data_IF_618171828434
#
_entry.id   IF_618171828434
#
_cell.length_a   1.000
_cell.length_b   1.000
_cell.length_c   1.000
_cell.angle_alpha   90.00
_cell.angle_beta   90.00
_cell.angle_gamma   90.00
#
_symmetry.space_group_name_H-M   'P 1'
#
loop_
_entity.id
_entity.type
_entity.pdbx_description
1 polymer ?
#
# COMPACT_ATOMS: atom_id res chain seq x y z
N UNK A 1 -38.27 20.81 -60.46
CA UNK A 1 -37.85 19.68 -60.03
C UNK A 1 -36.92 20.39 -58.97
N UNK A 2 -37.19 20.64 -57.48
CA UNK A 2 -35.72 20.59 -56.95
C UNK A 2 -35.60 19.29 -56.15
N UNK A 3 -34.30 19.15 -56.62
CA UNK A 3 -33.50 18.18 -55.75
C UNK A 3 -33.11 18.28 -54.22
N UNK A 4 -33.41 18.11 -53.73
CA UNK A 4 -33.38 18.34 -52.45
C UNK A 4 -32.07 16.96 -51.41
N UNK A 5 -31.14 17.12 -52.03
CA UNK A 5 -30.02 15.89 -51.58
C UNK A 5 -30.04 16.44 -49.92
N UNK A 6 -30.18 15.52 -49.54
CA UNK A 6 -30.06 15.95 -47.63
C UNK A 6 -28.43 15.15 -47.32
N UNK A 7 -27.36 15.90 -47.72
CA UNK A 7 -26.00 14.93 -47.05
C UNK A 7 -26.10 15.18 -45.23
N UNK A 8 -26.94 14.00 -44.98
CA UNK A 8 -26.50 13.86 -43.72
C UNK A 8 -24.95 13.78 -43.35
N UNK A 9 -24.64 14.88 -42.71
CA UNK A 9 -22.60 14.63 -41.83
C UNK A 9 -22.76 13.31 -41.16
N UNK A 10 -21.85 12.81 -41.10
CA UNK A 10 -21.51 11.82 -40.53
C UNK A 10 -20.85 11.73 -38.68
N UNK A 11 -20.97 13.79 -38.71
CA UNK A 11 -20.93 14.19 -37.79
C UNK A 11 -22.03 14.44 -36.50
N UNK A 12 -23.39 14.02 -37.17
CA UNK A 12 -24.59 14.35 -36.29
C UNK A 12 -25.15 13.15 -35.98
N UNK A 13 -24.71 11.97 -36.79
CA UNK A 13 -25.01 11.02 -36.28
C UNK A 13 -23.94 10.45 -34.98
N UNK A 14 -22.87 10.56 -34.57
CA UNK A 14 -21.69 10.77 -33.63
C UNK A 14 -22.18 11.35 -31.94
N UNK A 15 -23.18 12.41 -32.23
CA UNK A 15 -23.99 13.18 -31.16
C UNK A 15 -24.69 12.70 -30.09
N UNK A 16 -25.98 11.40 -30.76
CA UNK A 16 -26.43 10.86 -30.15
C UNK A 16 -26.05 9.69 -29.70
N UNK A 17 -25.01 8.81 -30.46
CA UNK A 17 -24.41 8.16 -29.70
C UNK A 17 -23.42 8.19 -28.65
N UNK A 18 -23.07 9.14 -28.74
CA UNK A 18 -21.82 9.52 -27.58
C UNK A 18 -22.97 9.78 -26.16
N UNK A 19 -24.46 10.33 -26.34
CA UNK A 19 -25.06 10.39 -25.35
C UNK A 19 -25.56 9.37 -24.59
N UNK A 20 -25.81 8.03 -25.73
CA UNK A 20 -26.19 6.72 -25.48
C UNK A 20 -25.15 6.25 -24.65
N UNK A 21 -23.94 6.34 -25.05
CA UNK A 21 -22.59 6.02 -24.70
C UNK A 21 -22.52 5.90 -23.42
N UNK A 22 -22.52 7.88 -22.82
CA UNK A 22 -22.56 8.13 -21.20
C UNK A 22 -23.41 7.65 -21.46
N UNK A 23 -24.96 7.43 -21.18
CA UNK A 23 -25.72 7.11 -20.16
C UNK A 23 -25.95 5.66 -20.15
N UNK A 24 -25.41 4.86 -21.01
CA UNK A 24 -24.68 3.46 -20.49
C UNK A 24 -23.87 2.98 -19.57
N UNK A 25 -22.72 3.93 -19.69
CA UNK A 25 -21.70 3.97 -18.82
C UNK A 25 -22.22 5.05 -17.26
N UNK A 26 -23.28 5.14 -17.13
CA UNK A 26 -24.01 6.01 -16.13
C UNK A 26 -24.48 4.62 -15.26
N UNK A 27 -25.68 4.22 -16.44
CA UNK A 27 -26.05 2.79 -15.60
C UNK A 27 -25.66 1.68 -15.38
N UNK A 28 -24.33 1.58 -15.88
CA UNK A 28 -23.17 0.40 -15.63
C UNK A 28 -22.46 0.55 -13.97
N UNK A 29 -22.19 1.80 -13.95
CA UNK A 29 -21.33 2.51 -12.76
C UNK A 29 -21.74 2.19 -11.56
N UNK A 30 -22.64 1.79 -10.77
CA UNK A 30 -23.48 0.55 -10.00
C UNK A 30 -22.96 -0.54 -9.91
N UNK A 31 -23.03 -1.24 -10.97
CA UNK A 31 -23.27 -2.94 -10.88
C UNK A 31 -21.02 -3.25 -11.15
N UNK A 32 -20.68 -2.16 -11.61
CA UNK A 32 -18.97 -2.13 -11.43
C UNK A 32 -18.76 -1.63 -10.42
N UNK A 33 -18.71 -0.78 -9.39
CA UNK A 33 -18.64 -0.28 -8.11
C UNK A 33 -18.61 -1.62 -7.11
N UNK A 34 -20.31 -2.32 -7.42
CA UNK A 34 -20.49 -3.60 -6.90
C UNK A 34 -19.68 -4.82 -6.66
N UNK A 35 -19.02 -4.93 -8.15
CA UNK A 35 -18.57 -5.98 -8.45
C UNK A 35 -16.76 -5.71 -7.91
N UNK A 36 -16.77 -4.25 -8.10
CA UNK A 36 -14.78 -4.22 -7.58
C UNK A 36 -15.48 -4.37 -6.44
N UNK A 37 -16.02 -3.60 -5.63
CA UNK A 37 -16.42 -4.22 -4.39
C UNK A 37 -16.40 -5.58 -3.85
N UNK A 38 -17.02 -6.42 -4.34
CA UNK A 38 -17.21 -7.87 -4.42
C UNK A 38 -16.09 -8.64 -4.70
N UNK A 39 -15.41 -8.36 -5.29
CA UNK A 39 -13.91 -8.96 -5.73
C UNK A 39 -12.53 -8.13 -4.85
N UNK A 40 -13.00 -7.33 -4.54
CA UNK A 40 -11.32 -6.17 -3.47
C UNK A 40 -12.15 -7.13 -1.98
N UNK A 41 -13.40 -7.37 -2.31
CA UNK A 41 -13.73 -8.40 -0.18
C UNK A 41 -13.35 -10.22 -0.76
N UNK A 42 -13.48 -10.45 -1.79
CA UNK A 42 -13.23 -11.71 -1.86
C UNK A 42 -11.41 -11.99 -2.25
N UNK A 43 -10.81 -10.92 -2.81
CA UNK A 43 -9.17 -11.17 -2.39
C UNK A 43 -8.79 -10.77 -0.60
N UNK A 44 -9.69 -10.28 -0.41
CA UNK A 44 -9.41 -9.99 1.56
C UNK A 44 -9.63 -11.23 2.43
N UNK A 45 -11.14 -11.84 1.82
CA UNK A 45 -11.18 -13.70 2.24
C UNK A 45 -10.12 -14.28 2.43
N UNK A 46 -9.58 -14.26 0.64
CA UNK A 46 -8.83 -15.60 -0.05
C UNK A 46 -6.95 -14.96 1.01
N UNK A 47 -6.78 -13.71 1.72
CA UNK A 47 -5.75 -13.39 1.78
C UNK A 47 -5.85 -13.99 3.74
N UNK A 48 -4.66 -14.21 3.91
CA UNK A 48 -4.90 -14.67 5.90
C UNK A 48 -4.96 -13.09 6.12
N UNK A 49 -5.43 -13.03 7.11
CA UNK A 49 -5.11 -11.53 7.96
C UNK A 49 -4.11 -10.31 7.82
N UNK A 50 -4.10 -9.60 7.64
CA UNK A 50 -3.40 -8.68 7.81
C UNK A 50 -1.90 -8.93 8.95
N UNK A 51 -2.83 -9.59 10.01
CA UNK A 51 -2.08 -9.60 11.38
C UNK A 51 -1.93 -11.08 11.34
N UNK A 52 -1.98 -11.72 10.47
CA UNK A 52 -1.51 -13.05 10.10
C UNK A 52 0.94 -13.11 11.07
N UNK A 53 0.37 -13.57 11.65
CA UNK A 53 1.92 -14.07 12.44
C UNK A 53 2.67 -12.57 12.97
N UNK A 54 1.45 -11.56 13.42
CA UNK A 54 2.03 -10.59 14.82
C UNK A 54 1.60 -11.16 16.09
N UNK A 55 1.78 -10.51 16.85
CA UNK A 55 1.17 -10.68 18.47
C UNK A 55 -0.38 -10.51 17.90
N UNK A 56 -0.86 -11.24 18.62
CA UNK A 56 -2.62 -11.34 19.13
C UNK A 56 -2.66 -10.38 19.85
N UNK A 57 -2.56 -9.70 20.03
CA UNK A 57 -2.54 -8.37 21.50
C UNK A 57 -2.32 -7.04 20.43
N UNK A 58 -2.04 -7.67 19.20
CA UNK A 58 -2.15 -6.40 18.13
C UNK A 58 -2.99 -6.21 17.53
N UNK A 59 -4.00 -7.31 17.51
CA UNK A 59 -5.43 -7.46 16.04
C UNK A 59 -6.28 -6.21 16.31
N UNK A 60 -6.14 -5.71 16.98
CA UNK A 60 -6.85 -4.48 16.83
C UNK A 60 -6.17 -3.22 17.23
N UNK A 61 -5.00 -3.11 17.09
CA UNK A 61 -3.69 -2.31 17.43
C UNK A 61 -3.64 -2.16 15.64
N UNK A 62 -2.93 -0.91 15.62
CA UNK A 62 -2.30 0.14 14.26
C UNK A 62 -0.65 -1.28 14.47
N UNK A 63 -0.52 -1.33 13.19
CA UNK A 63 0.99 -1.88 13.09
C UNK A 63 1.87 -1.05 11.52
N UNK A 64 2.99 -1.18 11.79
CA UNK A 64 4.25 -1.02 10.46
C UNK A 64 4.62 -1.96 10.77
N UNK A 65 4.92 -2.78 9.21
CA UNK A 65 5.86 -3.84 9.12
C UNK A 65 7.19 -3.40 7.84
N UNK A 66 8.11 -3.40 8.05
CA UNK A 66 8.87 -3.63 7.28
C UNK A 66 9.92 -4.76 6.91
N UNK A 67 9.66 -5.03 5.71
CA UNK A 67 10.55 -6.40 5.00
C UNK A 67 11.36 -5.87 3.88
N UNK A 68 12.89 -6.26 4.93
CA UNK A 68 14.41 -6.15 3.67
C UNK A 68 14.02 -7.29 3.02
N UNK A 69 15.09 -7.26 1.80
CA UNK A 69 15.78 -8.24 1.37
C UNK A 69 16.32 -9.18 2.30
N UNK A 70 16.34 -10.28 1.48
CA UNK A 70 17.76 -11.60 2.70
C UNK A 70 18.87 -11.13 3.43
N UNK A 71 19.18 -9.97 2.57
CA UNK A 71 20.88 -9.06 2.85
C UNK A 71 20.27 -8.14 3.54
N UNK A 72 19.61 -7.81 4.66
CA UNK A 72 18.77 -6.99 5.23
C UNK A 72 20.54 -5.84 5.86
N UNK A 73 20.04 -4.71 5.89
CA UNK A 73 21.14 -3.46 6.54
C UNK A 73 21.53 -3.93 8.20
N UNK A 74 20.21 -4.23 8.66
CA UNK A 74 20.89 -4.80 10.37
C UNK A 74 20.58 -6.23 10.48
N UNK A 75 21.43 -6.27 11.00
CA UNK A 75 21.53 -7.94 11.25
C UNK A 75 21.02 -8.88 12.23
N UNK A 76 20.22 -7.86 13.22
CA UNK A 76 19.03 -8.50 13.91
C UNK A 76 17.66 -8.87 13.23
N UNK A 77 17.32 -8.35 12.17
CA UNK A 77 16.29 -8.59 10.72
C UNK A 77 16.40 -9.98 10.18
N UNK A 78 17.83 -10.21 10.15
CA UNK A 78 18.20 -11.55 8.91
C UNK A 78 17.49 -12.96 9.71
N UNK A 79 17.16 -12.93 11.00
CA UNK A 79 16.47 -14.53 11.32
C UNK A 79 14.99 -14.45 11.21
N UNK A 80 14.27 -13.37 10.65
CA UNK A 80 12.65 -13.18 10.52
C UNK A 80 12.28 -11.66 10.96
N UNK A 81 11.08 -12.01 11.38
CA UNK A 81 10.41 -10.34 11.67
C UNK A 81 10.21 -10.16 13.13
N UNK A 82 11.30 -9.22 13.53
CA UNK A 82 11.37 -9.07 14.68
C UNK A 82 10.29 -7.77 14.83
N UNK A 83 9.23 -8.51 16.24
CA UNK A 83 8.77 -8.07 16.71
C UNK A 83 8.82 -6.72 17.82
N UNK A 84 8.59 -5.54 17.25
CA UNK A 84 8.99 -4.37 18.84
C UNK A 84 7.45 -3.66 19.23
N UNK A 85 7.49 -3.30 20.30
CA UNK A 85 6.21 -2.80 20.73
C UNK A 85 6.17 -1.59 20.65
N UNK A 86 5.07 -0.75 20.97
CA UNK A 86 4.78 0.47 21.39
C UNK A 86 5.88 1.98 22.06
N UNK A 87 6.64 0.95 23.00
CA UNK A 87 7.97 1.19 24.04
C UNK A 87 9.13 1.18 23.35
N UNK A 88 8.94 0.15 22.17
CA UNK A 88 10.34 0.12 21.85
C UNK A 88 11.32 -1.05 22.23
N UNK A 89 10.64 -1.67 22.72
CA UNK A 89 10.83 -3.40 23.33
C UNK A 89 10.65 -4.53 22.23
N UNK A 90 11.95 -5.25 22.26
CA UNK A 90 11.82 -6.47 21.14
C UNK A 90 11.17 -7.35 22.40
N UNK A 91 9.48 -7.91 21.62
CA UNK A 91 8.40 -8.55 21.54
C UNK A 91 9.36 -10.44 21.54
N UNK A 92 9.85 -10.27 20.35
CA UNK A 92 10.47 -11.92 20.04
C UNK A 92 10.58 -11.28 18.62
N UNK A 93 10.88 -12.61 17.97
CA UNK A 93 11.10 -12.73 16.34
C UNK A 93 10.43 -13.73 15.74
N UNK A 94 9.73 -13.54 15.08
CA UNK A 94 9.15 -14.73 14.26
C UNK A 94 9.79 -15.35 12.98
N UNK A 95 9.95 -16.46 12.94
CA UNK A 95 11.00 -17.26 11.95
C UNK A 95 10.38 -18.06 10.77
N UNK A 96 8.81 -18.21 10.95
CA UNK A 96 7.85 -19.15 10.26
C UNK A 96 7.38 -17.98 9.24
N UNK A 97 7.55 -16.31 9.53
CA UNK A 97 6.88 -15.61 8.37
C UNK A 97 7.94 -15.80 6.54
N UNK A 98 8.90 -16.67 6.61
CA UNK A 98 9.68 -16.82 5.57
C UNK A 98 9.86 -15.48 5.07
N UNK A 99 10.05 -14.27 5.44
CA UNK A 99 10.43 -12.68 5.65
C UNK A 99 11.29 -12.44 6.41
N UNK A 100 11.98 -11.44 6.07
CA UNK A 100 12.87 -10.43 7.19
C UNK A 100 12.99 -8.98 7.32
N UNK A 101 12.90 -8.32 8.50
CA UNK A 101 12.24 -7.29 8.89
C UNK A 101 12.11 -7.17 9.95
N UNK A 102 11.74 -6.08 10.11
CA UNK A 102 10.97 -5.64 11.53
C UNK A 102 9.05 -4.85 11.34
N UNK A 103 8.48 -5.32 12.54
CA UNK A 103 7.18 -4.96 12.68
C UNK A 103 7.20 -4.27 13.91
N UNK A 104 6.70 -2.81 14.25
CA UNK A 104 6.48 -2.21 15.34
C UNK A 104 4.69 -1.59 15.35
N UNK A 105 4.44 -2.33 16.52
CA UNK A 105 3.32 -2.34 16.67
C UNK A 105 2.63 -2.19 18.13
N UNK A 106 0.89 -2.27 18.55
CA UNK A 106 0.57 -1.86 19.74
C UNK A 106 0.06 -0.65 19.54
N UNK A 107 -0.18 -0.15 18.57
CA UNK A 107 -0.54 2.05 18.63
C UNK A 107 -1.60 2.04 18.53
N UNK A 108 -2.55 2.83 18.87
CA UNK A 108 -3.77 3.65 18.67
C UNK A 108 -3.77 5.06 18.44
N UNK A 109 -4.93 5.67 17.80
CA UNK A 109 -4.89 6.82 17.38
C UNK A 109 -4.67 7.48 16.61
N UNK A 110 -4.04 6.76 15.67
CA UNK A 110 -3.35 7.68 14.36
C UNK A 110 -4.27 7.62 13.08
N UNK A 111 -3.99 8.80 12.72
CA UNK A 111 -5.77 9.17 11.63
C UNK A 111 -4.80 9.24 10.10
N UNK A 112 -3.64 9.44 10.49
CA UNK A 112 -2.44 9.64 9.02
C UNK A 112 -1.39 8.82 8.92
N UNK A 113 -1.30 8.17 7.78
CA UNK A 113 -0.16 6.60 7.59
C UNK A 113 1.27 7.91 7.84
N UNK A 114 1.76 8.76 7.00
CA UNK A 114 3.20 9.28 7.67
C UNK A 114 3.02 9.22 9.06
N UNK A 115 2.04 10.03 9.74
CA UNK A 115 2.69 10.50 10.64
C UNK A 115 2.67 8.86 11.73
N UNK A 116 1.85 8.39 11.64
CA UNK A 116 1.93 6.85 12.41
C UNK A 116 3.28 6.11 11.58
N UNK A 117 3.76 6.38 10.44
CA UNK A 117 5.23 5.65 10.29
C UNK A 117 5.90 6.65 11.01
N UNK A 118 6.12 8.17 10.80
CA UNK A 118 7.21 8.47 11.44
C UNK A 118 7.58 8.43 12.86
N UNK A 119 5.94 8.02 13.79
CA UNK A 119 6.09 7.52 15.33
C UNK A 119 6.84 6.41 15.47
N UNK A 120 6.36 5.41 14.89
CA UNK A 120 6.16 3.81 15.06
C UNK A 120 7.63 3.22 14.91
N UNK A 121 8.00 4.07 13.35
CA UNK A 121 9.75 3.59 13.54
C UNK A 121 10.93 4.07 14.56
N UNK A 122 10.40 5.44 14.94
CA UNK A 122 11.19 6.13 16.07
C UNK A 122 11.34 4.75 17.19
N UNK A 123 10.63 3.70 17.60
CA UNK A 123 10.72 2.51 18.65
C UNK A 123 11.72 1.91 18.04
N UNK A 124 11.95 1.42 16.92
CA UNK A 124 13.24 0.72 16.77
C UNK A 124 14.40 1.27 16.83
N UNK A 125 15.04 2.53 17.77
CA UNK A 125 16.01 2.93 17.77
C UNK A 125 16.91 3.13 16.71
N UNK A 126 16.05 3.57 15.85
CA UNK A 126 17.05 4.49 14.51
C UNK A 126 17.52 3.44 13.53
N UNK A 127 16.91 2.28 13.55
CA UNK A 127 17.13 0.91 12.92
C UNK A 127 16.48 0.84 11.77
N UNK A 128 14.91 1.72 11.49
CA UNK A 128 14.04 2.39 10.84
C UNK A 128 13.86 3.34 10.26
N UNK A 129 14.72 4.15 10.32
CA UNK A 129 15.28 5.58 10.09
C UNK A 129 14.14 5.72 8.69
N UNK A 130 13.98 6.71 8.68
CA UNK A 130 12.98 7.16 7.54
C UNK A 130 13.37 7.78 6.37
N UNK A 131 14.12 7.89 5.44
CA UNK A 131 13.95 9.02 4.66
C UNK A 131 12.90 9.55 3.49
N UNK A 132 12.12 10.42 3.28
CA UNK A 132 11.77 11.07 2.56
C UNK A 132 11.33 12.26 2.01
N UNK A 133 10.68 12.66 0.81
CA UNK A 133 10.90 13.99 0.05
C UNK A 133 9.37 14.32 -0.35
N UNK A 134 8.80 15.15 -0.12
CA UNK A 134 7.39 15.98 -0.15
C UNK A 134 7.77 16.91 -1.53
N UNK A 135 6.98 15.93 -2.48
CA UNK A 135 6.75 16.95 -4.21
C UNK A 135 5.32 16.95 -4.15
N UNK A 136 5.16 17.25 -5.43
CA UNK A 136 4.15 17.95 -5.90
C UNK A 136 2.98 16.24 -5.92
N UNK A 137 3.35 15.56 -5.06
CA UNK A 137 2.68 14.09 -5.60
C UNK A 137 2.32 13.55 -4.07
N UNK A 138 2.73 14.07 -2.95
CA UNK A 138 2.54 13.71 -1.46
C UNK A 138 4.32 13.66 -1.20
N UNK A 139 4.66 12.43 -0.10
CA UNK A 139 5.11 12.30 0.73
C UNK A 139 5.97 10.79 -0.21
N UNK A 140 7.15 10.99 -0.65
CA UNK A 140 7.92 9.68 -1.44
C UNK A 140 9.09 9.52 -0.46
N UNK A 141 8.75 7.89 0.24
CA UNK A 141 9.79 7.71 0.93
C UNK A 141 10.82 7.04 0.02
N UNK A 142 11.87 7.35 0.17
CA UNK A 142 13.35 6.92 -0.71
C UNK A 142 13.76 5.85 0.23
N UNK A 143 14.14 5.89 1.34
CA UNK A 143 15.13 4.90 2.21
C UNK A 143 14.58 4.83 3.80
N UNK A 144 14.49 3.59 4.03
CA UNK A 144 14.12 2.77 5.01
C UNK A 144 14.78 2.01 6.23
N UNK A 145 15.14 2.16 7.07
CA UNK A 145 16.50 1.56 7.62
C UNK A 145 17.89 1.55 7.29
N UNK A 146 18.28 2.48 6.36
CA UNK A 146 19.46 2.65 5.41
C UNK A 146 19.29 2.35 4.18
N UNK A 147 18.35 1.36 3.77
CA UNK A 147 18.42 1.04 2.76
C UNK A 147 17.75 1.60 1.84
N UNK A 148 18.08 2.08 0.65
CA UNK A 148 17.56 3.14 -0.80
C UNK A 148 17.83 1.48 -1.88
N UNK A 149 16.43 1.75 -2.31
CA UNK A 149 15.95 0.73 -3.35
C UNK A 149 17.17 0.72 -4.71
N UNK A 150 17.25 1.71 -4.99
CA UNK A 150 17.92 3.03 -6.09
C UNK A 150 19.61 1.77 -6.09
N UNK A 151 19.68 1.60 -5.26
CA UNK A 151 21.19 1.06 -4.24
C UNK A 151 21.28 -1.08 -4.80
N UNK A 152 20.18 -1.70 -5.15
CA UNK A 152 19.64 -2.81 -5.27
C UNK A 152 19.74 -3.28 -6.52
N UNK A 153 20.51 -4.22 -7.14
CA UNK A 153 21.04 -4.67 -7.91
C UNK A 153 20.86 -6.03 -8.21
N UNK A 154 20.08 -6.61 -9.55
CA UNK A 154 19.27 -7.79 -9.97
C UNK A 154 18.54 -7.62 -11.43
N UNK A 155 18.29 -9.00 -11.34
CA UNK A 155 17.57 -9.12 -12.74
C UNK A 155 15.86 -8.26 -13.36
N UNK A 156 16.20 -6.93 -12.46
CA UNK A 156 15.07 -5.90 -12.85
C UNK A 156 15.61 -4.39 -13.53
N UNK A 157 14.91 -3.92 -14.12
CA UNK A 157 15.12 -2.14 -14.35
C UNK A 157 15.40 -1.39 -13.68
N UNK A 158 14.56 -1.62 -12.28
CA UNK A 158 14.76 -0.22 -11.08
C UNK A 158 13.89 -1.36 -9.92
N UNK A 159 14.09 -0.53 -9.06
CA UNK A 159 13.30 -0.92 -7.20
C UNK A 159 12.85 0.31 -6.64
N UNK A 160 11.98 -0.20 -5.42
CA UNK A 160 11.42 1.43 -5.11
C UNK A 160 10.71 0.33 -3.75
N UNK A 161 10.42 1.41 -2.75
CA UNK A 161 10.11 1.16 -1.47
C UNK A 161 8.29 0.68 -1.78
N UNK A 162 7.65 -0.47 -1.50
CA UNK A 162 6.34 -0.91 -1.87
C UNK A 162 5.42 -0.74 -0.89
N UNK A 163 4.26 0.07 -0.81
CA UNK A 163 3.69 0.07 0.30
C UNK A 163 2.18 -0.37 -0.23
N UNK A 164 1.95 -1.37 1.01
CA UNK A 164 0.53 -2.21 1.37
C UNK A 164 -0.19 -1.85 2.47
N UNK A 165 -1.46 -1.42 2.48
CA UNK A 165 -2.24 -1.11 3.63
C UNK A 165 -3.29 -2.34 3.53
N UNK A 166 -3.41 -3.35 5.01
CA UNK A 166 -4.34 -4.56 5.54
C UNK A 166 -3.94 -5.46 4.03
N UNK A 167 -2.77 -5.77 3.73
CA UNK A 167 -2.12 -6.67 2.99
C UNK A 167 -2.81 -6.42 1.29
N UNK A 168 -3.02 -5.32 0.60
CA UNK A 168 -3.25 -5.04 -0.69
C UNK A 168 -2.50 -3.77 -0.78
N UNK A 169 -2.29 -3.51 -2.05
CA UNK A 169 -1.53 -2.23 -2.50
C UNK A 169 -2.28 -1.18 -2.47
N UNK A 170 -1.54 -0.52 -1.96
CA UNK A 170 -1.75 1.33 -1.44
C UNK A 170 -2.40 1.69 -2.56
N UNK A 171 -3.21 2.24 -3.23
CA UNK A 171 -3.78 3.31 -3.83
C UNK A 171 -3.58 4.79 -3.73
N UNK A 172 -3.09 4.78 -2.64
CA UNK A 172 -2.34 6.18 -2.50
C UNK A 172 -1.14 6.85 -1.57
N UNK A 173 0.00 7.02 -1.83
CA UNK A 173 0.97 7.88 -0.81
C UNK A 173 0.66 8.18 0.72
N UNK A 174 1.40 7.82 1.09
CA UNK A 174 1.61 7.20 2.47
C UNK A 174 1.41 8.76 3.03
N UNK A 175 1.49 10.01 2.78
CA UNK A 175 1.04 11.06 2.92
C UNK A 175 -0.61 11.46 3.22
N UNK A 176 -1.25 10.85 2.59
CA UNK A 176 -2.57 10.45 2.07
C UNK A 176 -3.20 9.75 2.36
N UNK A 177 -2.53 8.75 3.06
CA UNK A 177 -3.41 7.39 3.67
C UNK A 177 -4.18 7.53 4.89
N UNK A 178 -5.42 7.82 4.88
CA UNK A 178 -6.15 7.93 5.89
C UNK A 178 -6.13 5.95 7.00
N UNK A 179 -5.90 6.54 8.40
CA UNK A 179 -5.37 5.35 9.35
C UNK A 179 -6.73 4.62 10.02
N UNK A 180 -7.21 3.75 10.15
CA UNK A 180 -8.01 3.45 11.54
C UNK A 180 -7.64 2.29 12.58
N UNK A 181 -8.58 1.91 13.21
CA UNK A 181 -7.95 0.85 14.49
C UNK A 181 -7.58 0.11 13.81
N UNK A 182 -6.35 -0.73 14.13
CA UNK A 182 -6.57 -2.33 13.78
C UNK A 182 -5.46 -2.48 12.33
N UNK A 183 -5.65 -1.63 11.23
CA UNK A 183 -4.99 -0.93 10.53
C UNK A 183 -3.23 -1.82 10.54
N UNK A 184 -2.59 -2.41 9.18
CA UNK A 184 -1.62 -2.96 9.19
C UNK A 184 -0.85 -2.31 8.15
N UNK A 185 0.27 -1.44 7.98
CA UNK A 185 1.04 -0.69 7.00
C UNK A 185 2.35 -1.69 6.64
N UNK A 186 2.30 -1.98 5.65
CA UNK A 186 3.62 -3.02 5.14
C UNK A 186 4.35 -1.66 4.34
N UNK A 187 6.01 -2.32 4.16
CA UNK A 187 6.79 -1.68 3.51
C UNK A 187 7.73 -2.94 2.80
N UNK A 188 7.87 -3.07 1.30
CA UNK A 188 8.52 -4.01 1.07
C UNK A 188 9.38 -3.36 -0.40
N UNK A 189 10.03 -4.34 -0.65
CA UNK A 189 10.68 -4.10 -2.18
C UNK A 189 10.22 -4.55 -3.09
N UNK A 190 9.76 -3.64 -3.68
CA UNK A 190 8.70 -3.47 -5.21
C UNK A 190 10.08 -3.52 -6.32
N UNK A 191 10.10 -4.37 -7.73
CA UNK A 191 10.59 -4.02 -8.50
C UNK A 191 10.05 -3.97 -10.40
N UNK A 192 10.51 -3.70 -11.28
CA UNK A 192 9.94 -3.53 -12.32
C UNK A 192 11.03 -4.24 -13.28
#
# INVERSE_FOLDING_TARGET
RLNLSTTYSMSDWLKPASIVALVTLLLLAPSIQDRLAEESTRYIEDNESSHHGLPSDWDEQQVLCVYFPSDSPHSIFNLGVTMIGPDGEEIGTNEDLNRTGACVGGFEGYSNGLDFMMNSTRMAHGQLSVGYEVGQWGAFVHTIGGLNPDSLTGDFNGAYWHLDHNGAPSMVGIGDLIMSEGDVIEWSIGTW
#
